data_IF_016570258901
#
_entry.id   IF_016570258901
#
_cell.length_a   1.000
_cell.length_b   1.000
_cell.length_c   1.000
_cell.angle_alpha   90.00
_cell.angle_beta   90.00
_cell.angle_gamma   90.00
#
_symmetry.space_group_name_H-M   'P 1'
#
loop_
_entity.id
_entity.type
_entity.pdbx_description
1 polymer ?
#
# COMPACT_ATOMS: atom_id res chain seq x y z
N UNK A 1 33.53 -8.64 43.46
CA UNK A 1 34.17 -8.90 42.17
C UNK A 1 32.60 -9.24 41.59
N UNK A 2 31.87 -8.70 40.90
CA UNK A 2 30.89 -8.79 40.10
C UNK A 2 30.91 -9.15 38.83
N UNK A 3 30.39 -10.15 38.56
CA UNK A 3 29.89 -10.74 37.18
C UNK A 3 28.81 -10.26 36.77
N UNK A 4 29.22 -9.57 35.49
CA UNK A 4 28.12 -8.89 34.89
C UNK A 4 27.44 -10.03 34.10
N UNK A 5 26.44 -10.93 34.09
CA UNK A 5 25.75 -11.59 32.90
C UNK A 5 25.03 -10.65 31.71
N UNK A 6 26.15 -10.90 30.36
CA UNK A 6 25.18 -10.18 29.41
C UNK A 6 24.28 -10.64 28.79
N UNK A 7 22.45 -10.73 29.05
CA UNK A 7 21.57 -10.71 28.49
C UNK A 7 22.23 -10.54 26.82
N UNK A 8 22.22 -11.83 26.03
CA UNK A 8 22.16 -11.74 24.88
C UNK A 8 20.58 -11.78 24.15
N UNK A 9 20.05 -10.63 24.14
CA UNK A 9 19.10 -10.52 23.31
C UNK A 9 19.08 -10.83 21.80
N UNK A 10 18.44 -12.43 21.72
CA UNK A 10 18.47 -12.68 20.44
C UNK A 10 17.49 -12.19 19.44
N UNK A 11 17.29 -11.37 18.77
CA UNK A 11 16.04 -11.19 17.71
C UNK A 11 16.30 -12.53 17.08
N UNK A 12 15.12 -13.15 17.39
CA UNK A 12 14.71 -14.16 16.41
C UNK A 12 14.23 -13.36 14.84
N UNK A 13 14.96 -13.03 14.22
CA UNK A 13 14.51 -12.36 12.47
C UNK A 13 13.76 -13.66 12.41
N UNK A 14 12.06 -13.60 12.62
CA UNK A 14 11.00 -14.70 11.53
C UNK A 14 11.34 -14.12 10.33
N UNK A 15 12.48 -14.98 9.85
CA UNK A 15 12.14 -14.52 7.81
C UNK A 15 10.96 -15.76 7.39
N UNK A 16 9.72 -15.31 7.07
CA UNK A 16 9.32 -15.92 6.41
C UNK A 16 9.81 -15.70 4.84
N UNK A 17 10.02 -16.88 4.72
CA UNK A 17 10.21 -17.13 2.82
C UNK A 17 8.96 -16.87 2.14
N UNK A 18 9.28 -15.64 1.21
CA UNK A 18 8.17 -15.15 0.22
C UNK A 18 8.21 -16.42 -0.49
N UNK A 19 7.68 -17.38 -0.72
CA UNK A 19 7.64 -18.33 -2.18
C UNK A 19 8.09 -17.44 -3.25
N UNK A 20 8.62 -17.68 -4.48
CA UNK A 20 9.09 -17.40 -5.22
C UNK A 20 7.76 -18.04 -6.53
N UNK A 21 6.55 -18.18 -6.06
CA UNK A 21 5.31 -18.06 -6.83
C UNK A 21 4.12 -17.64 -6.24
N UNK A 22 4.34 -17.08 -5.15
CA UNK A 22 2.69 -16.45 -4.49
C UNK A 22 2.56 -15.16 -5.79
N UNK A 23 1.59 -14.56 -6.01
CA UNK A 23 0.73 -13.94 -6.90
C UNK A 23 -0.04 -12.84 -6.05
N UNK A 24 -0.02 -11.50 -6.09
CA UNK A 24 -1.09 -11.14 -5.09
C UNK A 24 -2.21 -11.65 -5.45
N UNK A 25 -3.57 -11.15 -4.37
CA UNK A 25 -4.53 -11.32 -4.71
C UNK A 25 -5.27 -10.26 -4.25
N UNK A 26 -5.75 -9.17 -5.42
CA UNK A 26 -6.60 -7.95 -5.08
C UNK A 26 -7.82 -7.66 -4.57
N UNK A 27 -7.62 -7.49 -3.27
CA UNK A 27 -8.65 -7.66 -2.13
C UNK A 27 -8.25 -6.91 -1.22
N UNK A 28 -7.37 -5.40 -1.26
CA UNK A 28 -7.11 -4.33 -1.06
C UNK A 28 -6.48 -4.38 0.22
N UNK A 29 -5.90 -5.67 0.50
CA UNK A 29 -4.76 -5.86 1.86
C UNK A 29 -3.59 -5.83 1.51
N UNK A 30 -2.59 -5.18 2.10
CA UNK A 30 -1.24 -5.74 2.05
C UNK A 30 -0.87 -6.55 2.42
N UNK A 31 -0.32 -8.30 1.92
CA UNK A 31 -0.16 -9.51 2.69
C UNK A 31 1.67 -8.94 2.03
N UNK A 32 2.32 -9.16 3.04
CA UNK A 32 3.38 -9.72 2.31
C UNK A 32 4.39 -11.23 2.28
N UNK A 33 3.16 -12.00 1.94
CA UNK A 33 3.36 -12.90 1.38
C UNK A 33 3.37 -13.31 -0.26
N UNK A 34 2.30 -12.25 -0.70
CA UNK A 34 2.11 -12.25 -1.59
C UNK A 34 2.58 -11.92 -3.28
N UNK A 35 3.85 -11.65 -2.65
CA UNK A 35 5.04 -11.85 -3.66
C UNK A 35 5.69 -10.10 -3.79
N UNK A 36 4.84 -9.16 -3.78
CA UNK A 36 5.24 -7.71 -3.97
C UNK A 36 6.92 -7.55 -3.84
N UNK A 37 7.79 -7.25 -4.90
CA UNK A 37 8.72 -7.23 -5.27
C UNK A 37 9.87 -6.26 -5.46
N UNK A 38 8.99 -4.80 -5.87
CA UNK A 38 9.27 -3.95 -5.79
C UNK A 38 8.74 -2.93 -4.99
N UNK A 39 9.04 -1.46 -4.43
CA UNK A 39 8.68 -0.62 -4.12
C UNK A 39 9.04 0.73 -4.05
N UNK A 40 8.22 1.94 -4.03
CA UNK A 40 8.16 3.35 -3.91
C UNK A 40 8.15 4.02 -3.01
N UNK A 41 8.52 5.15 -2.28
CA UNK A 41 8.13 6.28 -1.70
C UNK A 41 7.68 7.02 -2.55
N UNK A 42 6.31 7.46 -2.28
CA UNK A 42 5.97 8.68 -3.01
C UNK A 42 5.76 9.74 -2.24
N UNK A 43 6.75 10.99 -2.27
CA UNK A 43 6.05 12.01 -1.67
C UNK A 43 5.25 13.46 -2.42
N UNK A 44 4.63 13.66 -1.53
CA UNK A 44 3.65 15.05 -2.19
C UNK A 44 4.12 16.28 -3.27
N UNK A 45 3.76 15.94 -4.30
CA UNK A 45 4.46 17.28 -5.52
C UNK A 45 4.02 18.80 -4.55
N UNK A 46 3.22 19.10 -4.04
CA UNK A 46 2.69 20.48 -3.40
C UNK A 46 3.34 20.76 -2.53
N UNK A 47 4.49 20.15 -2.09
CA UNK A 47 5.39 20.22 -1.08
C UNK A 47 5.99 21.39 -0.30
N UNK A 48 6.20 22.01 0.13
CA UNK A 48 7.05 23.13 0.72
C UNK A 48 8.03 22.27 2.26
N UNK A 49 8.85 21.17 1.69
CA UNK A 49 9.51 19.95 2.37
C UNK A 49 9.69 21.00 3.94
N UNK A 50 10.42 22.32 3.76
CA UNK A 50 11.00 23.13 5.45
C UNK A 50 9.57 23.68 5.91
N UNK A 51 8.32 22.98 5.77
CA UNK A 51 6.98 23.55 6.86
C UNK A 51 6.33 22.49 7.64
N UNK A 52 6.78 20.83 7.38
CA UNK A 52 6.03 19.59 7.98
C UNK A 52 6.45 18.61 6.85
N UNK A 53 7.30 17.38 7.15
CA UNK A 53 7.29 16.20 6.28
C UNK A 53 6.49 15.25 6.73
N UNK A 54 5.06 15.16 6.69
CA UNK A 54 4.41 14.43 6.59
C UNK A 54 4.78 13.09 5.82
N UNK A 55 4.51 11.83 5.94
CA UNK A 55 5.04 11.34 5.39
C UNK A 55 4.45 11.12 3.97
N UNK A 56 5.60 10.21 3.18
CA UNK A 56 4.99 10.00 1.49
C UNK A 56 3.57 8.92 1.71
N UNK A 57 3.34 8.74 0.88
CA UNK A 57 2.71 7.07 0.46
C UNK A 57 3.27 6.12 -0.03
N UNK A 58 3.43 5.10 0.17
CA UNK A 58 3.90 4.05 -0.04
C UNK A 58 3.23 2.98 -1.77
N UNK A 59 3.88 2.76 -2.92
CA UNK A 59 3.55 2.06 -3.57
C UNK A 59 4.12 0.87 -3.79
N UNK A 60 3.31 -0.73 -4.11
CA UNK A 60 4.10 -2.14 -4.19
C UNK A 60 3.73 -2.44 -5.57
N UNK A 61 4.57 -3.38 -5.96
CA UNK A 61 4.59 -3.57 -7.68
C UNK A 61 4.88 -5.50 -7.47
N UNK A 62 4.25 -5.83 -8.16
CA UNK A 62 4.48 -7.25 -8.78
C UNK A 62 4.20 -7.49 -9.89
N UNK A 63 4.89 -7.82 -10.83
CA UNK A 63 4.14 -8.76 -12.25
C UNK A 63 5.00 -9.89 -12.60
N UNK A 64 3.60 -10.95 -13.02
CA UNK A 64 3.72 -12.02 -13.33
C UNK A 64 4.35 -12.08 -14.62
N UNK A 65 5.56 -13.31 -14.14
CA UNK A 65 6.30 -13.39 -14.97
C UNK A 65 6.05 -14.21 -16.83
N UNK A 66 4.54 -14.60 -16.33
CA UNK A 66 4.04 -15.65 -17.42
C UNK A 66 2.92 -14.75 -18.29
N UNK A 67 2.23 -14.05 -17.52
CA UNK A 67 1.58 -12.94 -18.07
C UNK A 67 1.31 -11.63 -18.41
N UNK A 68 2.73 -10.78 -17.63
CA UNK A 68 3.28 -9.82 -17.65
C UNK A 68 2.23 -8.77 -17.38
N UNK A 69 0.94 -9.49 -16.29
CA UNK A 69 -0.34 -8.38 -15.42
C UNK A 69 1.05 -7.86 -14.64
N UNK A 70 0.45 -6.46 -13.97
CA UNK A 70 0.92 -5.58 -13.17
C UNK A 70 -0.05 -5.48 -11.86
N UNK A 71 -0.14 -6.10 -10.80
CA UNK A 71 -0.62 -5.92 -9.53
C UNK A 71 0.15 -4.62 -9.09
N UNK A 72 -0.43 -3.58 -8.36
CA UNK A 72 -0.14 -2.46 -7.75
C UNK A 72 -0.78 -2.10 -6.21
N UNK A 73 -0.10 -2.17 -4.80
CA UNK A 73 -0.67 -1.41 -4.07
C UNK A 73 -0.37 -0.08 -3.36
N UNK A 74 -1.14 0.69 -3.20
CA UNK A 74 -0.78 2.16 -2.70
C UNK A 74 -1.41 2.32 -1.46
N UNK A 75 -0.30 2.59 -0.60
CA UNK A 75 -0.57 2.85 0.79
C UNK A 75 -0.51 4.02 1.16
N UNK A 76 -1.29 5.21 1.40
CA UNK A 76 -2.11 6.23 1.96
C UNK A 76 -1.41 6.64 3.35
N UNK A 77 -0.50 7.56 3.73
CA UNK A 77 -0.29 7.77 5.12
C UNK A 77 -1.40 8.28 5.79
N UNK A 78 -1.32 7.72 7.23
CA UNK A 78 -2.31 7.59 8.17
C UNK A 78 -2.27 9.38 8.24
N UNK A 79 -1.31 10.03 8.35
CA UNK A 79 -1.17 11.69 8.57
C UNK A 79 -1.88 12.32 7.71
N UNK A 80 -2.48 11.62 6.29
CA UNK A 80 -3.24 12.64 5.30
C UNK A 80 -4.81 11.66 5.54
N UNK A 81 -5.06 10.81 5.25
CA UNK A 81 -6.86 10.02 5.74
C UNK A 81 -5.94 8.11 6.18
N UNK A 82 -6.95 8.47 6.88
CA UNK A 82 -7.51 6.97 7.04
C UNK A 82 -8.37 6.51 7.72
N UNK A 83 -9.02 5.20 7.60
CA UNK A 83 -10.36 4.76 8.08
C UNK A 83 -10.53 4.36 9.82
N UNK A 84 -10.17 5.80 10.28
CA UNK A 84 -10.97 5.72 11.72
C UNK A 84 -11.85 7.20 11.41
N UNK A 85 -13.02 6.76 11.91
CA UNK A 85 -14.02 7.62 11.67
C UNK A 85 -15.38 7.45 12.89
N UNK A 86 -16.17 8.60 13.16
CA UNK A 86 -17.07 8.65 14.11
C UNK A 86 -16.57 9.38 15.50
N UNK A 87 -16.61 8.66 16.59
CA UNK A 87 -16.35 8.96 17.95
C UNK A 87 -14.83 8.17 17.92
N UNK A 88 -14.30 7.41 17.29
CA UNK A 88 -12.95 6.77 17.44
C UNK A 88 -11.91 7.51 15.97
N UNK A 89 -12.48 8.27 15.77
CA UNK A 89 -11.17 9.32 14.64
C UNK A 89 -10.29 9.66 14.94
N UNK A 90 -8.97 9.40 14.55
CA UNK A 90 -7.74 9.52 15.16
C UNK A 90 -7.27 10.91 14.39
N UNK A 91 -7.31 11.90 14.78
CA UNK A 91 -6.35 13.41 14.35
C UNK A 91 -7.80 14.12 13.19
N UNK A 92 -8.95 13.86 13.83
CA UNK A 92 -9.63 14.43 12.92
C UNK A 92 -10.47 15.83 13.44
N UNK A 93 -10.16 16.09 14.77
CA UNK A 93 -10.42 16.98 15.99
C UNK A 93 -11.13 18.47 15.69
N UNK A 94 -11.34 18.87 14.04
CA UNK A 94 -11.27 20.13 13.60
C UNK A 94 -12.65 20.39 12.87
N UNK A 95 -12.41 18.87 11.89
CA UNK A 95 -13.22 18.95 10.91
C UNK A 95 -14.12 17.69 10.58
N UNK A 96 -14.43 16.87 11.90
CA UNK A 96 -14.86 15.54 11.71
C UNK A 96 -14.44 14.80 10.34
N UNK A 97 -15.03 13.35 10.81
CA UNK A 97 -14.70 12.30 9.68
C UNK A 97 -15.71 11.75 10.34
N UNK A 98 -16.75 11.08 9.34
CA UNK A 98 -17.75 10.10 9.31
C UNK A 98 -17.87 9.12 7.88
N UNK A 99 -18.58 7.79 7.89
CA UNK A 99 -18.59 6.97 7.05
C UNK A 99 -18.75 7.55 5.67
N UNK A 100 -19.72 8.71 6.10
CA UNK A 100 -20.30 8.89 4.86
C UNK A 100 -19.26 9.74 3.81
N UNK A 101 -18.43 9.90 5.18
CA UNK A 101 -17.29 11.16 4.05
C UNK A 101 -16.30 10.18 3.50
N UNK A 102 -16.52 8.67 3.49
CA UNK A 102 -15.52 7.78 2.66
C UNK A 102 -16.64 7.45 1.43
N UNK A 103 -18.05 7.17 1.98
CA UNK A 103 -18.64 6.89 1.27
C UNK A 103 -19.10 7.74 -0.54
N UNK A 104 -18.64 7.44 -1.71
CA UNK A 104 -19.50 8.02 -2.63
C UNK A 104 -18.21 9.60 -2.76
N UNK A 105 -16.85 9.43 -2.62
CA UNK A 105 -16.16 11.06 -2.32
C UNK A 105 -14.93 10.51 -2.87
N UNK A 106 -14.36 9.66 -2.28
CA UNK A 106 -13.15 9.71 -1.84
C UNK A 106 -12.46 8.68 -3.49
N UNK A 107 -11.13 8.93 -3.77
CA UNK A 107 -10.76 8.44 -5.04
C UNK A 107 -9.41 8.44 -5.43
N UNK A 108 -8.87 7.60 -6.23
CA UNK A 108 -7.79 7.82 -6.80
C UNK A 108 -7.75 7.82 -8.53
N UNK A 109 -7.16 8.83 -9.32
CA UNK A 109 -7.40 8.97 -10.36
C UNK A 109 -5.75 8.07 -11.13
N UNK A 110 -5.46 7.24 -11.91
CA UNK A 110 -3.81 6.67 -12.46
C UNK A 110 -4.16 6.83 -13.85
N UNK A 111 -2.81 7.47 -14.09
CA UNK A 111 -2.25 7.40 -15.77
C UNK A 111 -1.29 5.97 -15.94
N UNK A 112 -1.16 5.76 -16.89
CA UNK A 112 -0.06 4.41 -17.50
C UNK A 112 0.10 4.96 -18.81
N UNK A 113 1.38 5.00 -18.68
CA UNK A 113 2.15 5.49 -20.08
C UNK A 113 3.32 4.76 -20.51
N UNK A 114 3.34 4.28 -21.74
CA UNK A 114 4.45 3.52 -22.40
C UNK A 114 4.90 4.56 -23.31
N UNK A 115 6.51 4.90 -23.27
CA UNK A 115 7.06 5.63 -24.37
C UNK A 115 6.38 7.10 -24.49
N UNK A 116 6.14 7.47 -23.03
CA UNK A 116 5.26 8.84 -23.16
C UNK A 116 4.39 9.05 -23.81
N UNK A 117 3.49 7.56 -24.23
CA UNK A 117 1.94 7.81 -24.84
C UNK A 117 0.71 6.94 -23.63
N UNK A 118 0.16 7.74 -23.70
CA UNK A 118 -0.85 7.00 -22.68
C UNK A 118 -1.49 5.70 -23.29
N UNK A 119 -1.43 4.67 -22.57
CA UNK A 119 -2.07 3.32 -23.12
C UNK A 119 -2.95 2.93 -22.15
N UNK A 120 -3.39 3.58 -20.73
CA UNK A 120 -4.84 3.25 -19.93
C UNK A 120 -4.77 4.77 -19.12
N UNK A 121 -5.82 4.89 -18.79
CA UNK A 121 -6.33 5.64 -17.75
C UNK A 121 -7.65 5.58 -16.99
N UNK A 122 -7.20 5.72 -15.52
CA UNK A 122 -8.65 5.29 -14.98
C UNK A 122 -8.87 5.61 -13.54
N UNK A 123 -9.78 6.03 -12.83
CA UNK A 123 -10.40 6.08 -11.19
C UNK A 123 -10.71 4.90 -10.59
N UNK A 124 -10.13 4.70 -9.36
CA UNK A 124 -10.59 3.53 -8.45
C UNK A 124 -11.73 5.00 -7.13
N UNK A 125 -13.14 4.13 -7.13
CA UNK A 125 -13.63 4.69 -6.58
C UNK A 125 -13.16 4.18 -4.98
N UNK A 126 -13.50 4.90 -3.65
CA UNK A 126 -12.88 4.21 -2.42
C UNK A 126 -13.71 3.42 -2.18
N UNK A 127 -15.42 3.75 -1.97
CA UNK A 127 -16.09 2.79 -1.73
C UNK A 127 -17.12 3.75 -2.01
N UNK A 128 -18.07 2.74 -2.77
CA UNK A 128 -19.61 2.96 -3.31
C UNK A 128 -20.46 1.83 -2.76
N UNK A 129 -21.60 2.31 -2.87
CA UNK A 129 -22.68 1.38 -2.89
C UNK A 129 -23.67 1.48 -4.00
N UNK A 130 -23.87 0.45 -4.95
CA UNK A 130 -24.85 0.57 -5.79
C UNK A 130 -26.38 0.50 -5.47
N UNK A 131 -27.29 0.62 -5.85
CA UNK A 131 -28.73 1.30 -6.23
C UNK A 131 -29.02 0.25 -5.88
N UNK A 132 -29.72 -0.09 -4.87
CA UNK A 132 -30.10 -1.64 -4.57
C UNK A 132 -29.76 -2.72 -4.22
N UNK A 133 -28.33 -2.50 -3.62
CA UNK A 133 -27.46 -3.28 -2.89
C UNK A 133 -27.41 -3.23 -1.25
N UNK A 134 -26.94 -4.20 -1.13
CA UNK A 134 -26.52 -4.11 0.67
C UNK A 134 -25.25 -4.25 0.77
N UNK A 135 -24.57 -4.95 -0.14
CA UNK A 135 -23.34 -4.69 -0.10
C UNK A 135 -22.15 -3.36 -0.58
N UNK A 136 -21.38 -3.52 -0.11
CA UNK A 136 -20.43 -2.13 -0.25
C UNK A 136 -19.06 -2.82 -1.55
N UNK A 137 -18.35 -2.03 -2.01
CA UNK A 137 -17.75 -2.18 -3.59
C UNK A 137 -16.81 -0.92 -3.34
N UNK A 138 -15.85 -1.17 -4.16
CA UNK A 138 -14.64 0.11 -4.33
C UNK A 138 -14.10 -0.29 -6.23
N UNK A 139 -13.40 0.56 -6.91
CA UNK A 139 -13.32 -0.14 -8.14
C UNK A 139 -13.73 0.93 -9.02
N UNK A 140 -13.46 0.29 -10.25
CA UNK A 140 -13.44 1.69 -11.80
C UNK A 140 -14.90 1.59 -12.36
N UNK A 141 -16.05 0.80 -11.24
CA UNK A 141 -17.59 1.20 -12.02
C UNK A 141 -18.04 1.74 -10.89
N UNK A 142 -17.59 2.43 -10.17
CA UNK A 142 -18.25 3.41 -8.95
C UNK A 142 -18.81 4.59 -9.74
N UNK A 143 -19.16 5.82 -9.03
CA UNK A 143 -19.98 7.24 -9.58
C UNK A 143 -18.99 7.86 -9.93
N UNK A 144 -17.62 7.99 -9.26
CA UNK A 144 -16.53 8.57 -10.06
C UNK A 144 -15.18 7.83 -10.42
N UNK A 145 -15.75 6.40 -10.08
CA UNK A 145 -14.75 5.44 -11.03
C UNK A 145 -14.97 5.22 -12.11
N UNK A 146 -13.62 4.99 -12.96
CA UNK A 146 -13.71 5.10 -14.49
C UNK A 146 -12.46 4.24 -14.99
N UNK A 147 -12.52 3.54 -16.19
CA UNK A 147 -11.50 3.34 -17.34
C UNK A 147 -11.32 3.77 -18.70
N UNK A 148 -10.71 4.01 -19.16
CA UNK A 148 -10.49 4.22 -20.64
C UNK A 148 -10.86 3.37 -21.19
N UNK A 149 -10.16 1.64 -20.81
CA UNK A 149 -10.62 0.53 -21.23
C UNK A 149 -10.88 -0.46 -20.09
N UNK A 150 -11.91 -0.68 -19.85
CA UNK A 150 -12.52 -1.70 -18.76
C UNK A 150 -11.98 -3.05 -18.48
N UNK A 151 -11.46 -3.46 -19.36
CA UNK A 151 -10.92 -5.05 -19.64
C UNK A 151 -9.69 -4.94 -19.45
N UNK A 152 -8.73 -3.72 -19.60
CA UNK A 152 -7.48 -3.66 -19.07
C UNK A 152 -6.91 -3.80 -17.46
N UNK A 153 -8.24 -3.74 -16.74
CA UNK A 153 -8.44 -3.60 -14.99
C UNK A 153 -8.77 -4.92 -14.86
N UNK A 154 -8.27 -6.10 -14.54
CA UNK A 154 -8.23 -7.07 -14.21
C UNK A 154 -9.22 -7.11 -12.44
N UNK A 155 -8.47 -6.53 -11.63
CA UNK A 155 -9.23 -6.46 -10.56
C UNK A 155 -9.21 -4.93 -10.42
N UNK A 156 -9.49 -4.24 -9.37
CA UNK A 156 -9.40 -3.40 -7.92
C UNK A 156 -10.30 -2.92 -6.72
N UNK A 157 -9.52 -3.02 -5.55
CA UNK A 157 -9.81 -3.29 -3.98
C UNK A 157 -9.16 -2.11 -3.64
N UNK A 158 -10.10 -2.05 -2.36
CA UNK A 158 -9.35 -0.84 -1.20
C UNK A 158 -9.48 -1.55 0.18
N UNK A 159 -8.90 -0.80 1.13
CA UNK A 159 -8.65 -1.56 2.48
C UNK A 159 -9.95 -1.10 2.87
N UNK A 160 -11.07 0.21 2.69
CA UNK A 160 -12.52 -0.16 2.98
C UNK A 160 -13.17 -1.20 2.66
N UNK A 161 -13.18 -1.75 1.38
CA UNK A 161 -13.92 -2.48 0.79
C UNK A 161 -13.88 -4.09 1.66
N UNK A 162 -12.23 -4.06 1.58
CA UNK A 162 -12.07 -5.37 2.70
C UNK A 162 -12.57 -4.95 4.35
N UNK A 163 -12.43 -4.16 4.64
CA UNK A 163 -13.10 -4.05 6.29
C UNK A 163 -14.25 -4.16 5.79
N UNK A 164 -15.04 -3.80 5.20
CA UNK A 164 -16.45 -3.99 5.16
C UNK A 164 -16.66 -5.78 4.76
N UNK A 165 -15.77 -6.44 4.11
CA UNK A 165 -16.05 -7.56 4.05
C UNK A 165 -15.87 -8.49 4.93
N UNK A 166 -15.25 -7.62 6.08
CA UNK A 166 -14.95 -8.86 7.52
C UNK A 166 -15.89 -9.20 8.04
N UNK A 167 -16.44 -9.90 8.76
CA UNK A 167 -17.63 -10.54 9.69
C UNK A 167 -17.56 -9.98 10.85
N UNK A 168 -18.94 -9.14 10.83
CA UNK A 168 -19.24 -8.23 11.99
C UNK A 168 -18.85 -6.85 11.59
N UNK A 169 -18.51 -5.97 10.38
CA UNK A 169 -18.43 -5.18 10.33
C UNK A 169 -19.10 -4.55 10.33
N UNK A 170 -20.66 -4.75 9.79
CA UNK A 170 -22.36 -3.94 9.35
C UNK A 170 -22.49 -3.28 10.75
N UNK A 171 -21.63 -3.52 12.05
CA UNK A 171 -21.81 -2.57 13.37
C UNK A 171 -21.28 -1.27 13.29
N UNK A 172 -20.40 -1.37 12.06
CA UNK A 172 -18.91 0.07 12.33
C UNK A 172 -19.14 1.02 11.29
N UNK A 173 -20.48 1.09 10.69
CA UNK A 173 -21.01 2.10 9.78
C UNK A 173 -21.69 3.81 10.45
N UNK A 174 -21.31 3.82 11.64
CA UNK A 174 -21.00 5.24 12.22
C UNK A 174 -19.91 5.15 13.00
N UNK A 175 -19.26 4.38 13.83
CA UNK A 175 -17.97 4.25 13.93
C UNK A 175 -16.97 3.92 13.43
N UNK A 176 -15.97 3.64 13.60
CA UNK A 176 -15.13 3.08 12.82
C UNK A 176 -14.30 1.84 14.20
N UNK A 177 -14.02 0.76 14.35
CA UNK A 177 -13.04 0.34 15.16
C UNK A 177 -12.35 1.32 16.32
N UNK A 178 -12.45 0.44 17.64
CA UNK A 178 -11.12 1.90 18.01
C UNK A 178 -10.46 1.65 17.78
N UNK A 179 -9.71 3.00 17.56
CA UNK A 179 -8.49 3.51 17.63
C UNK A 179 -7.83 4.58 18.70
N UNK A 180 -6.44 3.91 19.18
CA UNK A 180 -6.16 4.98 20.17
C UNK A 180 -5.19 5.81 19.55
N UNK A 181 -4.91 7.09 19.71
CA UNK A 181 -4.11 8.31 19.32
C UNK A 181 -2.89 8.04 19.15
N UNK A 182 -2.82 6.35 19.84
CA UNK A 182 -1.04 6.15 20.21
C UNK A 182 -0.75 4.47 19.31
N UNK A 183 -2.62 3.97 19.09
CA UNK A 183 -2.20 2.39 18.14
C UNK A 183 -3.76 2.61 17.81
N UNK A 184 -3.31 2.43 16.24
CA UNK A 184 -4.18 1.54 15.57
C UNK A 184 -4.69 0.24 15.78
N UNK A 185 -4.43 -0.55 17.19
CA UNK A 185 -4.57 -1.69 17.77
C UNK A 185 -6.13 -1.82 18.01
N UNK A 186 -6.88 -2.55 17.46
CA UNK A 186 -7.97 -2.53 17.99
C UNK A 186 -8.38 -4.23 17.86
N UNK A 187 -8.37 -4.76 19.26
CA UNK A 187 -8.76 -6.58 19.29
C UNK A 187 -9.98 -6.62 19.38
N UNK A 188 -10.61 -6.31 18.63
CA UNK A 188 -12.32 -6.16 18.41
C UNK A 188 -12.56 -6.96 16.96
N UNK A 189 -11.74 -6.46 16.08
CA UNK A 189 -12.00 -6.60 14.93
C UNK A 189 -10.26 -6.10 14.56
N UNK A 190 -9.45 -7.17 14.17
CA UNK A 190 -7.35 -7.40 14.24
C UNK A 190 -7.87 -7.25 12.88
N UNK A 191 -8.27 -7.93 11.94
CA UNK A 191 -8.16 -7.47 10.56
C UNK A 191 -8.50 -6.05 9.85
N UNK A 192 -9.29 -5.07 11.17
CA UNK A 192 -9.41 -3.90 10.09
C UNK A 192 -8.01 -2.76 9.80
N UNK A 193 -8.00 -2.53 8.38
CA UNK A 193 -7.02 -1.71 8.18
C UNK A 193 -7.29 -0.16 8.02
N UNK A 194 -6.28 0.12 8.93
CA UNK A 194 -6.66 1.87 9.38
C UNK A 194 -6.29 2.31 7.92
N UNK A 195 -4.73 2.40 7.40
CA UNK A 195 -4.66 2.52 5.79
C UNK A 195 -5.62 2.97 4.93
N UNK A 196 -5.65 3.65 4.78
CA UNK A 196 -6.30 3.96 3.37
C UNK A 196 -5.30 3.63 2.19
N UNK A 197 -6.03 2.53 1.79
CA UNK A 197 -5.34 1.69 0.46
C UNK A 197 -6.66 1.79 -0.97
N UNK A 198 -5.23 1.54 -1.93
CA UNK A 198 -5.65 1.52 -3.30
C UNK A 198 -5.16 0.02 -3.97
N UNK A 199 -5.55 -0.82 -4.80
CA UNK A 199 -4.72 -1.82 -5.14
C UNK A 199 -5.65 -2.22 -6.19
N UNK A 200 -4.60 -2.49 -7.38
CA UNK A 200 -6.09 -2.87 -8.66
C UNK A 200 -4.42 -3.95 -9.45
N UNK A 201 -4.89 -4.42 -10.52
CA UNK A 201 -4.06 -5.13 -11.38
C UNK A 201 -4.13 -4.94 -12.96
N UNK A 202 -3.36 -4.75 -13.59
CA UNK A 202 -3.23 -3.77 -15.11
C UNK A 202 -2.98 -5.37 -15.87
N UNK A 203 -3.90 -5.71 -16.74
CA UNK A 203 -3.53 -6.69 -18.31
C UNK A 203 -2.17 -6.38 -18.50
N UNK A 204 -1.33 -7.47 -19.21
CA UNK A 204 -0.53 -7.72 -19.52
C UNK A 204 -0.21 -7.10 -20.96
N UNK A 205 -1.15 -7.78 -21.46
CA UNK A 205 -1.72 -7.07 -23.27
C UNK A 205 -1.84 -5.79 -23.39
N UNK A 206 -2.07 -4.54 -22.26
CA UNK A 206 -1.99 -3.12 -22.42
C UNK A 206 -0.26 -2.75 -21.95
N UNK A 207 0.27 -3.83 -21.70
CA UNK A 207 1.78 -3.23 -21.12
C UNK A 207 2.60 -3.48 -22.38
N UNK A 208 2.09 -4.43 -23.33
CA UNK A 208 2.59 -5.05 -24.68
C UNK A 208 2.74 -6.37 -23.98
N UNK A 209 2.78 -6.94 -23.31
CA UNK A 209 3.32 -8.41 -22.81
C UNK A 209 4.89 -8.24 -22.66
N UNK A 210 5.00 -7.36 -21.60
CA UNK A 210 6.81 -6.89 -21.72
C UNK A 210 6.83 -6.57 -20.21
N UNK A 211 7.93 -6.84 -19.57
CA UNK A 211 8.34 -6.48 -18.30
C UNK A 211 8.30 -4.81 -18.18
N UNK A 212 7.56 -4.21 -17.49
CA UNK A 212 8.19 -2.81 -16.91
C UNK A 212 8.52 -2.57 -15.64
N UNK A 213 8.83 -3.10 -14.62
CA UNK A 213 9.71 -3.19 -13.67
C UNK A 213 11.22 -3.67 -13.56
N UNK A 214 11.85 -2.68 -13.33
CA UNK A 214 13.53 -3.54 -13.11
C UNK A 214 14.11 -2.43 -11.38
N UNK A 215 14.98 -3.38 -11.66
CA UNK A 215 15.73 -2.74 -9.88
C UNK A 215 16.10 -1.56 -9.97
N UNK A 216 15.66 -0.25 -9.53
CA UNK A 216 16.28 0.77 -9.87
C UNK A 216 15.46 1.85 -10.53
N UNK A 217 14.35 0.89 -11.95
CA UNK A 217 14.58 1.71 -12.86
C UNK A 217 13.17 1.50 -13.38
N UNK A 218 12.08 1.94 -14.25
CA UNK A 218 11.13 1.79 -15.59
C UNK A 218 11.51 1.07 -16.78
N UNK A 219 11.10 -0.40 -16.80
CA UNK A 219 11.46 -0.67 -18.03
C UNK A 219 10.51 -0.44 -19.04
N UNK A 220 11.35 -0.21 -20.27
CA UNK A 220 10.13 -0.32 -21.64
C UNK A 220 9.66 1.33 -22.10
N UNK A 221 10.22 2.05 -21.23
CA UNK A 221 9.48 3.08 -21.34
C UNK A 221 8.09 3.51 -20.11
N UNK A 222 7.70 2.91 -19.51
CA UNK A 222 6.89 2.60 -18.78
C UNK A 222 6.83 3.66 -17.64
N UNK A 223 5.78 4.48 -17.35
CA UNK A 223 5.58 5.38 -16.52
C UNK A 223 4.10 5.24 -15.54
N UNK A 224 3.51 4.99 -14.78
CA UNK A 224 2.78 5.21 -14.01
C UNK A 224 2.76 6.54 -13.14
N UNK A 225 1.22 7.27 -13.40
CA UNK A 225 1.14 8.10 -12.63
C UNK A 225 0.29 8.38 -11.85
N UNK A 226 0.01 8.74 -10.28
CA UNK A 226 -1.07 9.25 -9.41
C UNK A 226 -1.45 10.31 -10.25
N UNK A 227 -2.51 10.97 -10.81
CA UNK A 227 -2.73 12.00 -10.93
C UNK A 227 -3.36 13.23 -10.16
N UNK A 228 -4.58 12.56 -9.84
CA UNK A 228 -5.28 12.75 -8.62
C UNK A 228 -5.77 12.08 -7.61
N UNK A 229 -5.52 12.68 -6.15
CA UNK A 229 -5.61 11.87 -5.38
C UNK A 229 -7.54 12.54 -4.66
N UNK A 230 -8.44 12.66 -4.36
CA UNK A 230 -9.23 12.81 -3.72
C UNK A 230 -9.69 12.35 -2.53
N UNK A 231 -9.34 13.09 -1.22
CA UNK A 231 -9.84 12.23 -0.37
C UNK A 231 -10.45 13.82 0.76
N UNK A 232 -11.75 13.48 0.79
CA UNK A 232 -12.70 14.78 1.37
C UNK A 232 -13.41 14.44 2.97
N UNK A 233 -13.16 14.67 3.84
CA UNK A 233 -12.41 15.66 4.39
C UNK A 233 -11.03 14.73 4.38
N UNK A 234 -9.67 16.08 4.61
CA UNK A 234 -8.40 15.02 4.55
C UNK A 234 -7.64 16.34 5.93
N UNK A 235 -6.73 15.61 6.17
CA UNK A 235 -6.38 16.08 7.68
C UNK A 235 -5.00 17.23 7.56
N UNK A 236 -4.49 17.01 6.52
CA UNK A 236 -3.89 17.91 5.54
C UNK A 236 -4.10 18.76 4.01
N UNK A 237 -3.24 19.79 3.99
CA UNK A 237 -3.55 19.66 2.11
C UNK A 237 -3.88 18.82 1.44
N UNK A 238 -4.07 19.30 0.18
CA UNK A 238 -3.75 18.31 -0.92
C UNK A 238 -3.03 17.55 -1.13
N UNK A 239 -3.22 16.14 -1.92
CA UNK A 239 -1.91 15.44 -2.29
C UNK A 239 -2.15 15.55 -3.81
N UNK A 240 -1.09 17.19 -4.09
CA UNK A 240 -1.10 17.37 -6.02
C UNK A 240 -0.68 15.58 -6.18
N UNK A 241 -1.18 15.35 -7.59
CA UNK A 241 -0.50 14.45 -8.80
C UNK A 241 1.36 14.57 -8.54
N UNK A 242 1.58 13.54 -8.66
CA UNK A 242 2.63 12.59 -8.55
C UNK A 242 3.53 11.35 -9.86
N UNK A 243 4.40 11.97 -10.54
CA UNK A 243 5.29 10.58 -11.06
C UNK A 243 5.92 9.86 -10.23
N UNK A 244 5.54 8.62 -9.55
CA UNK A 244 6.60 8.18 -8.71
C UNK A 244 7.59 7.96 -9.40
N UNK A 245 8.82 7.99 -8.54
CA UNK A 245 10.34 7.44 -9.19
C UNK A 245 10.38 6.12 -9.52
N UNK A 246 11.39 5.78 -10.34
CA UNK A 246 11.50 4.46 -10.53
C UNK A 246 11.40 3.31 -9.35
N UNK A 247 10.80 1.95 -9.46
CA UNK A 247 10.72 0.80 -8.32
C UNK A 247 11.92 1.14 -7.69
N UNK A 248 12.29 0.30 -6.91
CA UNK A 248 13.51 -0.21 -6.05
C UNK A 248 13.36 -1.63 -5.23
N UNK A 249 14.10 -2.65 -5.69
CA UNK A 249 13.78 -4.37 -5.04
C UNK A 249 13.00 -4.05 -3.52
N UNK A 250 12.42 -4.71 -3.16
CA UNK A 250 11.75 -4.96 -1.77
C UNK A 250 13.34 -6.04 -1.47
N UNK A 251 14.14 -5.57 -0.78
CA UNK A 251 14.68 -6.39 -0.42
C UNK A 251 14.37 -7.97 0.45
N UNK A 252 14.56 -9.04 -0.15
CA UNK A 252 14.06 -9.98 -0.08
C UNK A 252 14.66 -10.70 1.45
N UNK A 253 13.75 -11.11 1.86
CA UNK A 253 13.63 -11.45 3.42
C UNK A 253 15.14 -12.87 3.57
N UNK A 254 15.43 -13.82 2.47
CA UNK A 254 16.44 -13.96 2.30
C UNK A 254 17.59 -13.29 2.47
N UNK A 255 18.06 -12.15 1.50
CA UNK A 255 18.93 -11.60 1.25
C UNK A 255 19.38 -10.73 2.69
N UNK A 256 18.44 -10.25 3.25
CA UNK A 256 18.12 -9.77 4.83
C UNK A 256 19.34 -10.66 5.70
N UNK A 257 18.34 -12.58 5.41
CA UNK A 257 18.98 -13.15 6.54
C UNK A 257 20.62 -13.69 5.72
N UNK A 258 21.10 -13.61 4.67
CA UNK A 258 22.00 -13.76 4.16
C UNK A 258 23.40 -13.04 4.45
N UNK A 259 22.90 -11.81 4.54
CA UNK A 259 23.98 -10.56 4.76
C UNK A 259 23.54 -10.72 6.62
N UNK A 260 22.84 -11.10 7.27
CA UNK A 260 22.73 -11.05 8.58
C UNK A 260 23.62 -12.29 8.93
N UNK A 261 23.69 -13.76 8.36
CA UNK A 261 24.58 -14.87 8.50
C UNK A 261 26.04 -14.01 8.16
N UNK A 262 26.29 -13.85 6.75
CA UNK A 262 27.42 -13.21 7.09
C UNK A 262 28.17 -12.45 7.47
N UNK A 263 27.62 -11.53 8.10
CA UNK A 263 27.71 -10.53 9.42
C UNK A 263 28.32 -11.49 10.92
N UNK A 264 27.22 -12.29 10.96
CA UNK A 264 27.40 -13.43 11.72
C UNK A 264 29.31 -14.07 11.69
N UNK A 265 29.01 -14.81 10.98
CA UNK A 265 30.47 -15.35 9.92
C UNK A 265 31.53 -14.39 10.32
N UNK A 266 31.97 -13.05 9.72
CA UNK A 266 32.41 -12.59 9.98
C UNK A 266 32.72 -12.08 11.74
N UNK A 267 32.06 -11.87 12.22
CA UNK A 267 32.20 -11.83 13.53
C UNK A 267 32.67 -12.77 14.60
N UNK A 268 32.11 -14.22 14.38
CA UNK A 268 32.56 -15.35 15.04
C UNK A 268 34.12 -15.39 14.60
N UNK A 269 34.79 -15.35 13.11
CA UNK A 269 36.10 -15.28 12.38
C UNK A 269 36.94 -14.22 13.39
N UNK A 270 36.38 -13.03 13.30
CA UNK A 270 37.47 -12.30 14.88
C UNK A 270 37.63 -12.67 15.51
N UNK A 271 36.82 -12.93 16.54
CA UNK A 271 37.11 -13.45 17.75
C UNK A 271 38.40 -14.95 17.80
N UNK A 272 38.36 -15.56 16.68
CA UNK A 272 39.32 -16.89 17.02
C UNK A 272 40.88 -16.61 16.64
N UNK A 273 40.96 -15.05 16.00
CA UNK A 273 42.48 -14.73 15.71
C UNK A 273 43.14 -13.77 16.65
N UNK A 274 42.07 -13.81 18.09
CA UNK A 274 43.20 -13.32 19.09
C UNK A 274 43.56 -14.25 20.30
N UNK A 275 43.67 -15.33 19.85
CA UNK A 275 44.73 -16.38 20.69
C UNK A 275 45.86 -16.54 19.99
N UNK A 276 47.05 -16.23 19.93
CA UNK A 276 48.41 -16.15 20.07
C UNK A 276 49.05 -15.10 20.85
#
# INVERSE_FOLDING_TARGET
MMVKTAILLACVLGITAISANASPIVDGRFDVGEGYNYAISVAPSSYNVDKNPGDPATMYFFQDPSTFNLSVFVSLPATYVDNSYGVNAVGWTNKGHSFKDLLNSDKADFTVSIHNQTVLQFGIDYLYQPKHSDDWFAGVDGNDGFASDANAILGAATSMQYNLGLAGADQYLDDSPNASSDSYDNSALADWIFEATYEFEIDGDVLGNQFVLGDGEWLNGFELYLDDLHASPNKRSEFAGITPPPPSAVPEPSSAALLGLAAMGLLTRRRRGSRR
#
